data_IF_427371304738
#
_entry.id   IF_427371304738
#
_cell.length_a   1.000
_cell.length_b   1.000
_cell.length_c   1.000
_cell.angle_alpha   90.00
_cell.angle_beta   90.00
_cell.angle_gamma   90.00
#
_symmetry.space_group_name_H-M   'P 1'
#
loop_
_entity.id
_entity.type
_entity.pdbx_description
1 polymer ?
#
# COMPACT_ATOMS: atom_id res chain seq x y z
N UNK A 1 -12.82 -28.30 -4.47
CA UNK A 1 -11.96 -27.86 -5.38
C UNK A 1 -12.60 -26.53 -6.18
N UNK A 2 -13.91 -27.19 -6.82
CA UNK A 2 -14.79 -26.43 -7.17
C UNK A 2 -15.34 -24.93 -6.54
N UNK A 3 -16.07 -25.31 -5.13
CA UNK A 3 -15.73 -24.41 -4.11
C UNK A 3 -15.00 -23.42 -3.92
N UNK A 4 -13.76 -24.12 -3.93
CA UNK A 4 -12.57 -23.18 -3.63
C UNK A 4 -12.57 -22.15 -4.71
N UNK A 5 -12.14 -22.86 -6.17
CA UNK A 5 -12.10 -21.83 -6.88
C UNK A 5 -13.12 -20.64 -7.26
N UNK A 6 -13.95 -20.84 -6.79
CA UNK A 6 -15.67 -20.20 -6.76
C UNK A 6 -14.96 -18.71 -5.89
N UNK A 7 -14.58 -19.33 -4.39
CA UNK A 7 -14.21 -18.74 -3.44
C UNK A 7 -12.98 -17.40 -3.92
N UNK A 8 -11.59 -18.33 -4.76
CA UNK A 8 -10.65 -17.19 -5.49
C UNK A 8 -11.13 -16.22 -5.94
N UNK A 9 -12.20 -16.24 -7.44
CA UNK A 9 -13.06 -15.94 -8.09
C UNK A 9 -13.12 -14.49 -7.87
N UNK A 10 -14.32 -14.60 -6.37
CA UNK A 10 -14.85 -13.69 -5.48
C UNK A 10 -14.11 -12.53 -4.53
N UNK A 11 -13.26 -13.66 -4.21
CA UNK A 11 -11.83 -12.64 -3.43
C UNK A 11 -10.63 -11.72 -4.00
N UNK A 12 -10.59 -12.46 -5.65
CA UNK A 12 -10.12 -12.18 -6.46
C UNK A 12 -10.39 -10.67 -7.33
N UNK A 13 -11.98 -10.76 -7.07
CA UNK A 13 -13.21 -9.51 -7.31
C UNK A 13 -12.67 -8.29 -6.54
N UNK A 14 -13.18 -8.96 -5.67
CA UNK A 14 -13.64 -7.88 -4.72
C UNK A 14 -11.88 -7.49 -4.14
N UNK A 15 -10.77 -7.77 -4.01
CA UNK A 15 -9.75 -7.11 -3.79
C UNK A 15 -8.95 -5.84 -5.17
N UNK A 16 -10.26 -7.01 -6.84
CA UNK A 16 -9.18 -5.77 -7.72
C UNK A 16 -10.76 -4.34 -7.48
N UNK A 17 -11.59 -4.66 -6.93
CA UNK A 17 -12.51 -3.36 -6.78
C UNK A 17 -12.03 -2.63 -5.38
N UNK A 18 -11.45 -3.37 -4.65
CA UNK A 18 -11.01 -2.32 -3.15
C UNK A 18 -9.48 -1.94 -4.12
N UNK A 19 -8.51 -2.23 -4.58
CA UNK A 19 -7.79 -1.24 -5.50
C UNK A 19 -7.94 -0.03 -5.95
N UNK A 20 -9.21 -0.30 -6.78
CA UNK A 20 -9.38 0.44 -7.75
C UNK A 20 -10.42 1.80 -7.14
N UNK A 21 -10.24 1.29 -5.37
CA UNK A 21 -11.33 2.26 -5.14
C UNK A 21 -10.23 3.32 -4.49
N UNK A 22 -10.66 4.62 -4.03
CA UNK A 22 -9.75 5.86 -3.53
C UNK A 22 -9.25 5.56 -1.82
N UNK A 23 -8.72 5.45 -1.29
CA UNK A 23 -8.27 4.98 0.35
C UNK A 23 -9.22 5.81 1.21
N UNK A 24 -9.89 5.07 1.70
CA UNK A 24 -10.97 5.69 2.99
C UNK A 24 -10.56 6.70 3.78
N UNK A 25 -9.43 6.95 4.34
CA UNK A 25 -8.63 8.28 5.45
C UNK A 25 -8.65 9.02 4.79
N UNK A 26 -9.09 10.52 4.69
CA UNK A 26 -8.78 11.65 5.03
C UNK A 26 -7.95 12.47 6.10
N UNK A 27 -6.56 12.18 6.41
CA UNK A 27 -6.07 12.69 7.30
C UNK A 27 -5.45 14.20 7.35
N UNK A 28 -5.69 14.96 8.46
CA UNK A 28 -5.32 16.11 8.28
C UNK A 28 -3.53 16.22 8.57
N UNK A 29 -3.13 16.74 7.88
CA UNK A 29 -1.70 16.65 8.20
C UNK A 29 -0.99 18.35 8.03
N UNK A 30 -0.11 18.63 9.14
CA UNK A 30 0.38 19.88 8.58
C UNK A 30 1.14 20.03 7.65
N UNK A 31 1.55 21.17 7.80
CA UNK A 31 2.62 21.94 6.57
C UNK A 31 3.93 22.36 6.93
N UNK A 32 3.69 23.74 7.05
CA UNK A 32 4.48 24.72 7.23
C UNK A 32 4.44 25.47 9.18
N UNK A 33 5.25 25.75 9.96
CA UNK A 33 5.02 26.49 10.90
C UNK A 33 5.07 28.13 10.22
N UNK A 34 4.19 29.23 10.51
CA UNK A 34 4.47 30.22 10.33
C UNK A 34 5.63 31.42 10.07
N UNK A 35 6.63 30.70 10.53
CA UNK A 35 8.39 31.07 10.49
C UNK A 35 8.27 30.34 9.20
N UNK A 36 7.80 29.53 8.63
CA UNK A 36 8.75 29.06 7.04
C UNK A 36 9.12 27.41 7.71
N UNK A 37 9.44 27.18 8.64
CA UNK A 37 9.73 26.06 9.49
C UNK A 37 8.59 24.63 9.00
N UNK A 38 9.29 23.59 8.71
CA UNK A 38 8.74 22.00 8.33
C UNK A 38 8.31 21.80 9.84
N UNK A 39 6.89 21.37 10.19
CA UNK A 39 6.15 20.76 11.60
C UNK A 39 6.95 19.27 11.74
N UNK A 40 7.29 18.63 10.70
CA UNK A 40 7.53 17.24 11.00
C UNK A 40 8.46 17.06 9.64
N UNK A 41 9.71 17.00 9.67
CA UNK A 41 10.61 17.14 8.69
C UNK A 41 10.67 15.32 8.23
N UNK A 42 10.06 14.85 9.15
CA UNK A 42 10.49 13.13 9.20
C UNK A 42 9.26 13.15 7.93
N UNK A 43 8.47 13.76 7.78
CA UNK A 43 7.63 13.39 6.20
C UNK A 43 7.78 13.99 5.01
N UNK A 44 9.52 14.42 5.05
CA UNK A 44 10.11 15.46 4.13
C UNK A 44 11.27 14.95 3.55
N UNK A 45 10.83 13.47 3.22
CA UNK A 45 12.43 12.76 2.81
C UNK A 45 12.09 12.92 1.46
N UNK A 46 12.87 12.59 0.54
CA UNK A 46 12.77 12.58 -0.89
C UNK A 46 12.09 10.76 -1.80
N UNK A 47 11.94 11.14 -2.43
CA UNK A 47 11.00 9.97 -3.13
C UNK A 47 11.98 8.80 -3.13
N UNK A 48 12.31 7.63 -2.98
CA UNK A 48 13.51 6.49 -3.33
C UNK A 48 12.72 5.42 -4.15
N UNK A 49 13.13 5.03 -4.78
CA UNK A 49 12.40 4.02 -6.19
C UNK A 49 12.65 2.79 -5.57
N UNK A 50 12.18 1.93 -5.50
CA UNK A 50 11.93 0.28 -5.15
C UNK A 50 13.48 -0.43 -5.43
N UNK A 51 14.39 -0.64 -4.94
CA UNK A 51 15.18 -1.85 -4.67
C UNK A 51 14.67 -2.56 -5.12
N UNK A 52 13.53 -3.63 -4.85
CA UNK A 52 13.41 -4.58 -5.96
C UNK A 52 11.90 -4.65 -6.03
N UNK A 53 12.03 -4.94 -8.09
CA UNK A 53 10.25 -4.43 -8.30
C UNK A 53 9.34 -5.73 -8.10
N UNK A 54 8.18 -4.66 -7.68
CA UNK A 54 7.27 -5.48 -7.42
C UNK A 54 6.52 -6.83 -8.11
N UNK A 55 7.09 -7.44 -9.32
CA UNK A 55 6.78 -8.33 -9.65
C UNK A 55 7.86 -9.54 -9.54
N UNK A 56 9.07 -8.92 -9.34
CA UNK A 56 10.28 -10.00 -8.87
C UNK A 56 10.21 -10.63 -7.43
N UNK A 57 9.73 -9.63 -6.80
CA UNK A 57 9.06 -10.00 -5.05
C UNK A 57 7.79 -11.32 -4.81
N UNK A 58 7.06 -10.56 -6.04
CA UNK A 58 5.57 -12.09 -5.97
C UNK A 58 6.23 -12.89 -6.80
N UNK A 59 7.29 -13.11 -7.81
CA UNK A 59 7.94 -14.11 -8.32
C UNK A 59 8.25 -14.99 -7.13
N UNK A 60 9.42 -14.54 -6.46
CA UNK A 60 10.07 -14.87 -5.83
C UNK A 60 9.37 -15.85 -4.43
N UNK A 61 8.76 -14.99 -3.94
CA UNK A 61 7.25 -15.72 -3.06
C UNK A 61 6.84 -16.56 -3.41
N UNK A 62 6.41 -16.70 -4.60
CA UNK A 62 5.49 -18.27 -5.23
C UNK A 62 6.57 -19.26 -5.41
N UNK A 63 7.37 -18.98 -6.32
CA UNK A 63 8.46 -19.63 -6.78
C UNK A 63 9.37 -20.53 -6.09
N UNK A 64 9.91 -19.99 -4.60
CA UNK A 64 10.90 -20.78 -3.34
C UNK A 64 10.00 -21.92 -2.89
N UNK A 65 9.03 -21.41 -2.61
CA UNK A 65 8.04 -22.55 -1.78
C UNK A 65 7.94 -23.62 -3.03
N UNK A 66 7.23 -23.47 -4.09
CA UNK A 66 6.93 -24.50 -5.22
C UNK A 66 7.98 -25.34 -5.80
N UNK A 67 9.24 -24.68 -5.53
CA UNK A 67 10.47 -25.58 -5.94
C UNK A 67 11.11 -26.38 -5.35
N UNK A 68 10.40 -26.00 -3.87
CA UNK A 68 10.78 -27.17 -2.45
C UNK A 68 9.82 -27.89 -2.37
N UNK A 69 8.28 -27.73 -3.04
CA UNK A 69 7.90 -28.82 -2.96
C UNK A 69 8.14 -29.82 -4.33
N UNK A 70 8.55 -29.54 -5.10
CA UNK A 70 9.11 -30.07 -6.48
C UNK A 70 9.98 -30.78 -6.03
N UNK A 71 11.07 -30.43 -5.32
CA UNK A 71 11.75 -31.17 -5.11
C UNK A 71 11.39 -32.63 -4.06
N UNK A 72 10.58 -32.00 -3.40
CA UNK A 72 10.37 -33.34 -1.77
C UNK A 72 9.32 -34.39 -2.94
N UNK A 73 9.08 -33.69 -3.62
CA UNK A 73 8.03 -34.54 -4.62
C UNK A 73 8.73 -36.00 -5.61
N UNK A 74 10.07 -35.48 -5.64
CA UNK A 74 11.02 -36.51 -6.24
C UNK A 74 11.19 -37.84 -5.61
N UNK A 75 11.22 -37.73 -4.31
CA UNK A 75 10.95 -38.73 -3.24
C UNK A 75 9.42 -40.02 -3.19
N UNK A 76 7.99 -39.02 -3.10
CA UNK A 76 7.08 -38.90 -2.49
C UNK A 76 6.02 -39.74 -3.73
N UNK A 77 6.64 -39.27 -5.58
CA UNK A 77 6.20 -39.73 -6.83
C UNK A 77 4.46 -39.75 -6.53
N UNK A 78 4.04 -38.90 -6.05
CA UNK A 78 2.46 -38.74 -5.84
C UNK A 78 2.03 -36.99 -6.52
N UNK A 79 1.49 -37.44 -7.88
CA UNK A 79 0.80 -35.96 -8.51
C UNK A 79 -0.43 -35.14 -7.54
N UNK A 80 -1.49 -36.26 -6.71
CA UNK A 80 -2.57 -35.95 -6.06
C UNK A 80 -1.74 -34.55 -4.55
N UNK A 81 -0.21 -35.21 -4.35
CA UNK A 81 -0.08 -34.31 -3.61
C UNK A 81 0.92 -33.24 -3.77
N UNK A 82 0.92 -33.06 -4.87
CA UNK A 82 2.17 -32.13 -5.70
C UNK A 82 1.08 -30.56 -5.82
N UNK A 83 -0.33 -31.31 -6.27
CA UNK A 83 -1.18 -30.66 -6.78
C UNK A 83 -2.15 -29.85 -5.51
N UNK A 84 -2.44 -30.65 -4.58
CA UNK A 84 -2.98 -30.17 -3.00
C UNK A 84 -1.88 -28.89 -2.78
N UNK A 85 -0.47 -29.35 -2.57
CA UNK A 85 0.45 -28.50 -1.98
C UNK A 85 0.50 -27.36 -2.76
N UNK A 86 0.26 -26.71 -4.06
CA UNK A 86 0.31 -25.87 -4.79
C UNK A 86 -0.95 -24.97 -4.55
N UNK A 87 -2.08 -25.69 -4.56
CA UNK A 87 -2.87 -25.28 -4.08
C UNK A 87 -2.95 -23.97 -2.39
N UNK A 88 -2.51 -25.04 -1.49
CA UNK A 88 -2.35 -24.30 -0.69
C UNK A 88 -1.44 -23.05 -0.40
N UNK A 89 -0.26 -23.59 -0.97
CA UNK A 89 0.48 -22.14 -1.13
C UNK A 89 -0.18 -20.89 -1.74
N UNK A 90 -1.09 -21.25 -2.70
CA UNK A 90 -1.81 -20.08 -3.75
C UNK A 90 -2.91 -19.67 -2.66
N UNK A 91 -3.25 -20.40 -2.05
CA UNK A 91 -4.36 -20.29 -0.51
C UNK A 91 -3.83 -19.42 0.08
N UNK A 92 -2.78 -19.72 0.51
CA UNK A 92 -1.86 -18.50 1.62
C UNK A 92 -1.70 -17.41 1.46
N UNK A 93 -1.29 -17.31 0.06
CA UNK A 93 -0.11 -16.06 -0.78
C UNK A 93 -1.78 -15.16 -1.11
N UNK A 94 -2.91 -15.53 -1.33
CA UNK A 94 -3.98 -14.91 -1.84
C UNK A 94 -4.67 -13.92 -0.49
N UNK A 95 -4.84 -15.05 0.72
CA UNK A 95 -5.23 -14.29 2.02
C UNK A 95 -4.19 -13.12 2.65
N UNK A 96 -2.97 -13.57 2.46
CA UNK A 96 -2.10 -13.06 2.99
C UNK A 96 -1.88 -12.11 2.48
N UNK A 97 -2.04 -11.60 1.23
CA UNK A 97 -2.35 -9.87 0.49
C UNK A 97 -3.61 -9.18 0.46
N UNK A 98 -4.83 -10.47 0.51
CA UNK A 98 -6.04 -9.99 0.88
C UNK A 98 -6.00 -8.87 2.35
N UNK A 99 -5.57 -9.50 3.59
CA UNK A 99 -5.18 -9.15 4.62
C UNK A 99 -4.10 -7.73 4.64
N UNK A 100 -3.40 -7.78 3.63
CA UNK A 100 -2.48 -6.67 3.26
C UNK A 100 -2.88 -6.00 2.73
N UNK A 101 -3.94 -5.86 1.69
CA UNK A 101 -4.70 -4.42 1.34
C UNK A 101 -5.72 -4.41 2.13
N UNK A 102 -6.62 -4.76 2.87
CA UNK A 102 -7.57 -4.45 3.76
C UNK A 102 -7.09 -3.74 4.65
N UNK A 103 -5.97 -4.10 5.10
CA UNK A 103 -5.09 -3.08 6.51
C UNK A 103 -4.60 -1.24 5.88
N UNK A 104 -4.01 -1.71 4.96
CA UNK A 104 -3.58 -0.40 4.33
C UNK A 104 -4.88 0.53 3.77
N UNK A 105 -5.86 -0.04 3.39
CA UNK A 105 -7.34 0.61 3.43
C UNK A 105 -7.85 1.12 4.32
N UNK A 106 -7.89 0.76 5.07
CA UNK A 106 -8.55 0.64 6.94
C UNK A 106 -7.56 1.84 7.40
N UNK A 107 -6.71 1.37 8.18
CA UNK A 107 -5.78 2.11 8.92
C UNK A 107 -4.94 3.23 8.35
N UNK A 108 -4.66 3.26 6.72
CA UNK A 108 -3.73 4.16 6.09
C UNK A 108 -2.83 4.81 7.04
N UNK A 109 -1.84 6.00 6.51
CA UNK A 109 -1.13 6.37 7.20
C UNK A 109 -0.34 7.43 5.70
N UNK A 110 0.52 8.23 6.92
CA UNK A 110 1.65 9.03 6.18
C UNK A 110 3.42 8.53 5.73
N UNK A 111 3.45 8.07 4.37
CA UNK A 111 4.76 7.86 4.60
C UNK A 111 5.56 8.84 5.09
N UNK A 112 7.02 8.88 4.92
CA UNK A 112 8.14 9.86 4.95
C UNK A 112 8.48 10.51 3.83
N UNK A 113 7.67 9.93 2.66
CA UNK A 113 7.66 11.43 1.11
C UNK A 113 6.61 11.60 1.04
N UNK A 114 5.57 11.83 1.80
CA UNK A 114 4.49 12.20 1.55
C UNK A 114 4.53 14.23 1.29
N UNK A 115 5.20 14.74 1.68
CA UNK A 115 5.13 16.35 1.24
C UNK A 115 6.12 16.72 0.51
N UNK A 116 6.94 15.19 0.02
CA UNK A 116 7.70 15.61 -1.35
C UNK A 116 7.35 15.37 -2.49
N UNK A 117 5.77 14.46 -2.75
CA UNK A 117 4.61 14.07 -3.22
C UNK A 117 3.82 14.74 -3.65
N UNK A 118 3.50 15.30 -2.60
CA UNK A 118 2.17 16.69 -2.40
C UNK A 118 2.40 17.55 -3.19
N UNK A 119 3.47 18.38 -2.80
CA UNK A 119 4.02 19.47 -3.09
C UNK A 119 3.01 20.67 -3.13
N UNK A 120 3.24 20.78 -1.85
CA UNK A 120 2.39 21.94 -0.99
C UNK A 120 2.13 23.28 -2.10
N UNK A 121 0.84 23.77 -2.42
CA UNK A 121 0.44 25.62 -3.03
C UNK A 121 0.76 26.18 -1.91
N UNK A 122 1.65 27.28 -1.63
CA UNK A 122 1.48 28.09 -0.76
C UNK A 122 -0.16 29.37 -1.12
N UNK A 123 0.13 29.53 -2.54
CA UNK A 123 -0.89 30.27 -2.80
C UNK A 123 -2.34 29.83 -1.78
N UNK A 124 -2.65 28.45 -1.98
CA UNK A 124 -3.64 27.95 -1.06
C UNK A 124 -3.81 28.36 -0.11
N UNK A 125 -2.52 28.06 0.70
CA UNK A 125 -2.37 27.82 1.92
C UNK A 125 -2.53 29.57 2.84
N UNK A 126 -2.15 30.71 1.87
CA UNK A 126 -2.24 31.77 2.65
C UNK A 126 -3.53 32.63 1.61
N UNK A 127 -4.02 32.15 0.73
CA UNK A 127 -5.65 32.63 0.48
C UNK A 127 -6.89 31.93 0.89
N UNK A 128 -7.85 32.85 0.69
CA UNK A 128 -9.18 32.67 1.18
C UNK A 128 -9.54 30.97 1.29
N UNK A 129 -9.02 30.37 1.25
CA UNK A 129 -9.44 28.93 1.62
C UNK A 129 -8.15 28.21 2.72
N UNK A 130 -7.25 28.81 3.19
CA UNK A 130 -6.43 28.63 3.73
C UNK A 130 -6.64 28.61 5.61
N UNK A 131 -7.80 28.79 5.64
CA UNK A 131 -7.81 28.30 6.94
C UNK A 131 -7.55 26.85 7.70
N UNK A 132 -6.48 26.27 7.79
CA UNK A 132 -6.37 25.37 8.40
C UNK A 132 -6.61 24.90 9.79
N UNK A 133 -7.08 23.81 9.68
CA UNK A 133 -8.40 23.35 11.00
C UNK A 133 -7.13 22.99 12.07
N UNK A 134 -8.15 23.05 13.41
CA UNK A 134 -6.94 22.27 14.36
C UNK A 134 -6.34 23.59 15.11
N UNK A 135 -5.23 23.57 15.92
CA UNK A 135 -4.58 24.15 16.79
C UNK A 135 -3.70 25.32 16.00
N UNK A 136 -3.51 26.40 16.15
CA UNK A 136 -3.02 27.33 15.27
C UNK A 136 -3.24 27.66 13.92
N UNK A 137 -4.24 26.63 13.78
CA UNK A 137 -5.00 26.78 11.73
C UNK A 137 -3.90 26.19 11.05
N UNK A 138 -2.86 24.92 11.56
CA UNK A 138 -1.76 24.88 10.65
C UNK A 138 -1.71 23.18 9.88
N UNK A 139 -3.20 22.73 10.31
CA UNK A 139 -3.75 21.07 9.44
C UNK A 139 -4.16 21.89 7.99
N UNK A 140 -3.79 20.81 6.92
CA UNK A 140 -4.48 20.90 5.64
C UNK A 140 -5.00 19.33 5.41
N UNK A 141 -5.69 19.65 3.81
CA UNK A 141 -6.09 18.36 3.84
C UNK A 141 -5.47 17.86 2.42
N UNK A 142 -5.61 16.85 1.83
CA UNK A 142 -5.05 16.45 0.29
C UNK A 142 -5.16 17.38 -0.50
N UNK A 143 -6.42 18.77 -0.58
CA UNK A 143 -6.46 19.84 -1.59
C UNK A 143 -5.79 20.54 -1.95
N UNK A 144 -4.59 20.78 -0.85
CA UNK A 144 -3.19 21.52 -0.70
C UNK A 144 -2.42 21.04 -1.83
N UNK A 145 -2.60 20.12 -2.37
CA UNK A 145 -1.52 19.41 -2.58
C UNK A 145 -1.05 20.11 -4.65
N UNK A 146 -0.80 19.78 -5.48
CA UNK A 146 -0.27 20.16 -6.44
C UNK A 146 -0.12 18.54 -7.51
N UNK A 147 0.83 17.57 -7.06
CA UNK A 147 1.32 16.54 -7.15
C UNK A 147 0.01 15.55 -7.89
N UNK A 148 0.84 13.98 -8.39
CA UNK A 148 -0.70 13.32 -9.05
C UNK A 148 -0.68 12.85 -8.20
N UNK A 149 -2.50 12.23 -8.08
CA UNK A 149 -3.22 11.74 -7.04
C UNK A 149 -2.80 10.97 -6.84
N UNK A 150 -2.48 9.64 -8.18
CA UNK A 150 -2.05 8.25 -7.78
C UNK A 150 -0.77 7.97 -6.43
N UNK A 151 0.23 8.55 -6.91
CA UNK A 151 1.41 9.09 -5.66
C UNK A 151 0.64 9.15 -4.52
N UNK A 152 0.44 10.73 -4.65
CA UNK A 152 -0.55 11.08 -3.16
C UNK A 152 -1.45 10.10 -2.51
N UNK A 153 -1.91 9.26 -3.31
CA UNK A 153 -2.95 8.27 -2.57
C UNK A 153 -1.78 7.20 -1.89
N UNK A 154 -1.10 6.72 -2.61
CA UNK A 154 0.07 5.15 -2.01
C UNK A 154 0.65 5.49 -0.89
N UNK A 155 1.39 7.24 -0.94
CA UNK A 155 1.59 7.76 -0.22
C UNK A 155 0.53 8.11 1.32
N UNK A 156 -0.53 7.83 1.49
CA UNK A 156 -0.98 7.61 2.07
C UNK A 156 -1.46 6.49 2.70
N UNK A 157 -0.65 5.46 2.51
CA UNK A 157 -0.75 4.07 2.27
C UNK A 157 0.16 3.74 2.97
N UNK A 158 1.00 4.02 3.96
CA UNK A 158 2.08 3.54 4.48
C UNK A 158 2.49 2.30 5.78
N UNK A 159 0.87 1.67 5.96
CA UNK A 159 0.88 0.50 6.78
C UNK A 159 0.05 -0.65 5.76
N UNK A 160 0.47 -1.78 5.89
CA UNK A 160 1.97 -2.30 6.52
C UNK A 160 3.44 -2.36 5.50
N UNK A 161 4.31 -2.13 6.18
CA UNK A 161 5.86 -2.00 5.63
C UNK A 161 6.15 -3.18 5.52
N UNK A 162 6.02 -3.71 4.32
CA UNK A 162 6.91 -4.65 3.54
C UNK A 162 8.42 -4.96 3.35
N UNK A 163 8.99 -3.37 3.51
CA UNK A 163 10.61 -3.26 2.88
C UNK A 163 11.49 -2.49 4.42
N UNK A 164 11.87 -3.37 4.57
CA UNK A 164 12.91 -2.42 5.38
C UNK A 164 14.38 -3.04 4.55
#
# INVERSE_FOLDING_TARGET
>A
MFFDVLDFSVFYVLFFQIYLLKPAPERNFPITFKDGEIVYPDFAYPMRPNIVPIWLSAIISFGVPAIVIALCQIRIRSFWDVNNAIFGITYSLINAAAFQVFIKWLIGGLRPHFLDVCKPDMTKINGINGVGVGFQNLFFTKDVCTGDESEINDSLESMPSGRK
#
